data_IF_339349902120
#
_entry.id   IF_339349902120
#
_cell.length_a   1.000
_cell.length_b   1.000
_cell.length_c   1.000
_cell.angle_alpha   90.00
_cell.angle_beta   90.00
_cell.angle_gamma   90.00
#
_symmetry.space_group_name_H-M   'P 1'
#
loop_
_entity.id
_entity.type
_entity.pdbx_description
1 polymer ?
#
# COMPACT_ATOMS: atom_id res chain seq x y z
N UNK A 1 14.33 23.43 -3.43
CA UNK A 1 13.21 23.10 -4.63
C UNK A 1 11.97 23.56 -4.67
N UNK A 2 11.88 24.47 -5.12
CA UNK A 2 10.19 25.40 -4.97
C UNK A 2 9.20 24.47 -5.83
N UNK A 3 8.39 24.25 -4.71
CA UNK A 3 7.21 23.38 -5.15
C UNK A 3 5.90 24.14 -5.88
N UNK A 4 5.41 23.96 -6.97
CA UNK A 4 4.67 24.66 -7.41
C UNK A 4 2.71 23.64 -7.58
N UNK A 5 2.65 22.63 -7.05
CA UNK A 5 2.23 21.40 -7.15
C UNK A 5 2.14 20.26 -6.06
N UNK A 6 1.53 20.48 -4.81
CA UNK A 6 1.79 19.25 -3.25
C UNK A 6 0.22 18.72 -3.92
N UNK A 7 0.38 17.31 -3.63
CA UNK A 7 -0.66 16.59 -3.60
C UNK A 7 -0.96 16.09 -1.83
N UNK A 8 -1.56 16.57 -1.05
CA UNK A 8 -1.81 16.46 0.38
C UNK A 8 -2.84 14.85 0.66
N UNK A 9 -2.58 14.61 -0.05
CA UNK A 9 -3.69 13.46 0.02
C UNK A 9 -3.19 12.10 -1.24
N UNK A 10 -2.41 12.03 -1.24
CA UNK A 10 -2.18 10.31 -1.93
C UNK A 10 -2.06 8.94 -1.44
N UNK A 11 -1.93 7.94 -1.77
CA UNK A 11 -2.73 6.60 -1.12
C UNK A 11 -1.28 5.70 -1.51
N UNK A 12 -0.21 4.73 -0.51
CA UNK A 12 -0.18 3.68 -0.91
C UNK A 12 -0.67 2.64 -0.39
N UNK A 13 -2.36 1.93 -0.67
CA UNK A 13 -2.87 0.96 0.12
C UNK A 13 -1.61 -0.67 -0.27
N UNK A 14 -2.52 -1.33 0.97
CA UNK A 14 -1.88 -2.62 1.27
C UNK A 14 -2.35 -3.40 -0.28
N UNK A 15 -3.23 -3.53 -1.15
CA UNK A 15 -3.45 -3.87 -2.62
C UNK A 15 -2.69 -3.86 -3.25
N UNK A 16 -1.45 -2.69 -3.22
CA UNK A 16 -0.23 -2.23 -4.37
C UNK A 16 1.14 -2.36 -3.45
N UNK A 17 1.15 -2.95 -2.41
CA UNK A 17 2.27 -3.36 -1.51
C UNK A 17 3.23 -4.41 -2.11
N UNK A 18 4.27 -4.58 -2.23
CA UNK A 18 5.20 -6.51 -2.63
C UNK A 18 4.41 -7.30 -1.68
N UNK A 19 4.24 -8.25 -2.20
CA UNK A 19 3.46 -9.16 -2.03
C UNK A 19 3.80 -10.39 -0.70
N UNK A 20 5.30 -10.12 -0.62
CA UNK A 20 5.63 -10.96 0.49
C UNK A 20 6.52 -9.94 1.66
N UNK A 21 5.98 -8.48 1.87
CA UNK A 21 6.97 -7.82 2.83
C UNK A 21 6.25 -7.51 3.63
N UNK A 22 5.22 -7.84 4.18
CA UNK A 22 4.88 -8.59 5.83
C UNK A 22 5.49 -9.76 6.12
N UNK A 23 5.38 -11.09 5.53
CA UNK A 23 6.02 -12.09 5.64
C UNK A 23 7.59 -12.17 6.11
N UNK A 24 8.10 -11.62 4.79
CA UNK A 24 10.14 -11.19 4.55
C UNK A 24 10.07 -10.48 5.91
N UNK A 25 9.68 -9.57 6.24
CA UNK A 25 10.56 -8.42 7.34
C UNK A 25 10.17 -8.75 8.57
N UNK A 26 8.57 -9.51 9.05
CA UNK A 26 8.53 -9.68 10.14
C UNK A 26 9.38 -10.73 11.10
N UNK A 27 9.46 -10.10 12.09
CA UNK A 27 9.82 -11.53 13.35
C UNK A 27 9.61 -12.34 12.83
N UNK A 28 10.67 -13.54 13.40
CA UNK A 28 10.34 -15.16 13.20
C UNK A 28 8.91 -15.46 13.87
N UNK A 29 8.81 -14.75 15.14
CA UNK A 29 7.55 -15.73 15.80
C UNK A 29 6.79 -14.66 15.18
N UNK A 30 6.02 -13.80 14.76
CA UNK A 30 5.15 -13.23 13.81
C UNK A 30 4.83 -13.45 12.80
N UNK A 31 5.96 -14.02 11.95
CA UNK A 31 5.28 -14.07 10.08
C UNK A 31 4.02 -14.79 9.91
N UNK A 32 3.88 -15.74 10.72
CA UNK A 32 2.34 -16.60 10.56
C UNK A 32 1.01 -15.93 10.93
N UNK A 33 1.39 -15.25 11.42
CA UNK A 33 0.22 -13.93 11.92
C UNK A 33 0.26 -12.98 11.46
N UNK A 34 1.32 -12.68 10.33
CA UNK A 34 1.55 -11.46 9.06
C UNK A 34 0.29 -11.19 7.99
N UNK A 35 -0.06 -10.57 7.31
CA UNK A 35 -0.66 -10.72 6.24
C UNK A 35 -0.09 -11.62 4.68
N UNK A 36 -0.64 -12.37 3.88
CA UNK A 36 0.02 -13.13 2.66
C UNK A 36 -0.68 -13.12 1.92
N UNK A 37 0.00 -12.82 0.25
CA UNK A 37 -1.25 -13.06 -0.53
C UNK A 37 -1.10 -15.07 -0.91
N UNK A 38 -2.51 -15.02 -1.34
CA UNK A 38 -3.15 -16.66 -1.75
C UNK A 38 -3.63 -16.13 -2.91
N UNK A 39 -3.97 -17.33 -3.91
CA UNK A 39 -5.08 -17.88 -4.72
C UNK A 39 -6.59 -17.51 -4.06
N UNK A 40 -7.17 -16.58 -5.14
CA UNK A 40 -8.79 -16.64 -4.36
C UNK A 40 -9.55 -16.35 -5.93
N UNK A 41 -10.78 -17.10 -5.25
CA UNK A 41 -11.69 -17.45 -6.63
C UNK A 41 -11.89 -15.42 -7.92
N UNK A 42 -11.71 -14.70 -7.21
CA UNK A 42 -11.38 -13.54 -8.58
C UNK A 42 -9.43 -13.21 -8.45
N UNK A 43 -8.78 -14.22 -8.30
CA UNK A 43 -7.05 -13.93 -8.23
C UNK A 43 -6.49 -13.91 -6.91
N UNK A 44 -5.30 -13.45 -6.75
CA UNK A 44 -4.32 -13.69 -5.50
C UNK A 44 -5.06 -12.59 -4.82
N UNK A 45 -5.02 -12.59 -3.28
CA UNK A 45 -5.35 -11.83 -2.42
C UNK A 45 -5.03 -11.56 -1.11
N UNK A 46 -4.76 -10.61 -0.52
CA UNK A 46 -4.27 -10.80 0.90
C UNK A 46 -5.43 -10.84 1.97
N UNK A 47 -4.70 -12.07 2.78
CA UNK A 47 -5.30 -12.59 3.78
C UNK A 47 -4.37 -12.60 5.02
N UNK A 48 -4.63 -13.10 6.36
CA UNK A 48 -4.31 -13.64 7.30
C UNK A 48 -4.74 -14.79 7.28
N UNK A 49 -4.11 -15.93 8.35
CA UNK A 49 -4.52 -17.07 8.96
C UNK A 49 -5.40 -17.30 9.57
N UNK A 50 -5.83 -16.18 10.71
CA UNK A 50 -6.67 -15.99 11.30
C UNK A 50 -8.13 -15.33 10.35
N UNK A 51 -8.39 -15.18 9.09
CA UNK A 51 -9.10 -15.37 8.14
C UNK A 51 -9.61 -13.52 7.88
N UNK A 52 -8.90 -12.82 8.38
CA UNK A 52 -8.95 -11.63 8.11
C UNK A 52 -8.18 -11.46 6.42
N UNK A 53 -9.39 -10.54 5.71
CA UNK A 53 -8.85 -10.29 4.06
C UNK A 53 -9.13 -8.78 3.90
N UNK A 54 -8.10 -8.10 2.96
CA UNK A 54 -7.74 -7.12 2.84
C UNK A 54 -8.03 -6.94 1.14
N UNK A 55 -8.39 -7.89 0.49
CA UNK A 55 -8.83 -7.55 -1.06
C UNK A 55 -7.55 -8.07 -1.93
N UNK A 56 -8.24 -7.90 -3.44
CA UNK A 56 -6.74 -8.49 -4.47
C UNK A 56 -6.04 -7.82 -4.42
N UNK A 57 -4.88 -8.89 -4.73
CA UNK A 57 -3.47 -8.05 -4.84
C UNK A 57 -3.80 -7.13 -6.61
N UNK A 58 -3.14 -5.91 -6.50
CA UNK A 58 -3.17 -4.75 -7.04
C UNK A 58 -5.04 -4.46 -7.48
N UNK A 59 -5.95 -4.72 -6.34
CA UNK A 59 -7.16 -4.48 -6.82
C UNK A 59 -7.38 -2.61 -6.28
N UNK A 60 -8.18 -2.38 -7.05
CA UNK A 60 -8.90 -0.75 -6.34
C UNK A 60 -8.91 -0.66 -5.03
N UNK A 61 -8.35 0.44 -4.78
CA UNK A 61 -8.57 1.06 -3.86
C UNK A 61 -7.73 0.26 -2.35
N UNK A 62 -8.47 0.97 -0.98
CA UNK A 62 -7.70 0.59 0.40
C UNK A 62 -8.52 -1.03 0.57
N UNK A 63 -9.76 -1.39 -0.15
CA UNK A 63 -10.29 -2.77 -0.04
C UNK A 63 -9.99 -3.71 -0.78
N UNK A 64 -8.90 -3.30 -1.92
CA UNK A 64 -8.49 -4.21 -2.66
C UNK A 64 -9.81 -4.63 -3.41
N UNK A 65 -10.82 -3.65 -4.30
CA UNK A 65 -12.06 -4.08 -4.96
C UNK A 65 -11.58 -4.53 -6.05
N UNK A 66 -12.78 -5.49 -6.84
CA UNK A 66 -12.58 -5.62 -8.50
C UNK A 66 -12.53 -4.64 -9.11
N UNK A 67 -11.83 -4.58 -10.30
CA UNK A 67 -11.53 -3.32 -10.83
C UNK A 67 -12.86 -3.49 -11.97
N UNK A 68 -14.03 -2.72 -12.07
CA UNK A 68 -15.24 -3.11 -12.93
C UNK A 68 -15.18 -1.56 -13.54
N UNK A 69 -15.54 -2.19 -15.36
CA UNK A 69 -15.54 -0.72 -15.99
C UNK A 69 -16.69 -0.12 -15.96
N UNK A 70 -16.70 1.30 -16.11
CA UNK A 70 -17.80 2.47 -15.92
C UNK A 70 -18.55 2.75 -13.94
N UNK A 71 -17.69 1.52 -13.64
CA UNK A 71 -18.59 1.64 -12.05
C UNK A 71 -17.88 3.38 -11.45
N UNK A 72 -16.83 3.76 -12.12
CA UNK A 72 -15.44 4.91 -11.46
C UNK A 72 -14.87 5.48 -11.98
N UNK A 73 -15.88 6.43 -13.10
CA UNK A 73 -14.94 6.93 -14.00
C UNK A 73 -13.47 7.79 -13.71
N UNK A 74 -13.02 7.72 -12.42
CA UNK A 74 -11.55 8.40 -12.07
C UNK A 74 -10.55 6.73 -12.43
N UNK A 75 -11.22 5.43 -11.67
CA UNK A 75 -10.52 4.40 -11.99
C UNK A 75 -10.51 3.91 -13.48
N UNK A 76 -11.82 3.83 -14.25
CA UNK A 76 -11.43 3.87 -15.77
C UNK A 76 -10.75 4.47 -16.21
N UNK A 77 -10.56 5.71 -15.59
CA UNK A 77 -9.40 6.68 -16.46
C UNK A 77 -7.76 6.32 -15.96
N UNK A 78 -7.72 5.76 -14.46
CA UNK A 78 -6.35 5.27 -13.89
C UNK A 78 -6.17 3.88 -14.79
N UNK A 79 -7.08 3.36 -15.51
CA UNK A 79 -6.86 1.89 -16.07
C UNK A 79 -6.39 2.00 -17.64
N UNK A 80 -7.25 2.98 -18.20
CA UNK A 80 -6.47 3.22 -19.77
C UNK A 80 -5.05 3.50 -19.91
N UNK A 81 -4.01 3.79 -18.32
CA UNK A 81 -2.97 4.31 -18.46
C UNK A 81 -2.01 2.53 -18.33
N UNK A 82 -2.90 1.45 -18.00
CA UNK A 82 -2.17 0.41 -18.41
C UNK A 82 -1.99 -0.29 -16.83
N UNK A 83 -2.14 0.85 -15.98
CA UNK A 83 -1.70 0.31 -14.34
C UNK A 83 -1.56 -0.70 -13.93
N UNK A 84 -3.61 -1.74 -14.54
CA UNK A 84 -3.88 -2.67 -13.62
C UNK A 84 -3.31 -3.59 -14.74
N UNK A 85 -3.32 -3.81 -16.02
CA UNK A 85 -2.38 -4.91 -16.56
C UNK A 85 -1.03 -4.94 -16.54
N UNK A 86 -0.38 -3.83 -15.80
CA UNK A 86 1.21 -3.94 -15.36
C UNK A 86 1.31 -5.06 -14.37
N UNK A 87 0.00 -4.72 -13.19
CA UNK A 87 0.28 -4.84 -11.72
C UNK A 87 -0.23 -6.75 -12.08
N UNK A 88 -1.24 -7.22 -13.06
CA UNK A 88 -1.33 -8.57 -13.40
C UNK A 88 -0.14 -9.40 -13.40
N UNK A 89 0.92 -8.52 -14.19
CA UNK A 89 2.57 -8.79 -14.78
C UNK A 89 3.44 -8.95 -13.60
N UNK A 90 3.09 -8.26 -12.94
CA UNK A 90 4.15 -8.22 -11.03
C UNK A 90 4.56 -6.89 -10.96
N UNK A 91 4.11 -5.69 -12.66
CA UNK A 91 4.98 -4.47 -12.02
C UNK A 91 3.91 -4.17 -11.41
N UNK A 92 4.33 -3.03 -10.05
CA UNK A 92 3.97 -2.76 -9.27
C UNK A 92 4.09 -1.38 -8.99
N UNK A 93 3.61 -0.21 -10.05
CA UNK A 93 3.51 0.75 -10.52
C UNK A 93 3.56 1.71 -9.38
N UNK A 94 2.40 1.98 -8.25
CA UNK A 94 2.45 2.57 -6.91
C UNK A 94 3.15 2.11 -5.70
N UNK A 95 3.95 1.22 -5.90
CA UNK A 95 4.53 0.54 -4.81
C UNK A 95 6.22 0.67 -5.18
N UNK A 96 6.54 1.06 -6.41
CA UNK A 96 7.55 1.18 -6.88
C UNK A 96 8.46 2.86 -7.38
N UNK A 97 9.31 3.54 -6.38
CA UNK A 97 9.12 4.68 -6.36
C UNK A 97 9.85 5.32 -7.55
N UNK A 98 10.64 4.84 -8.51
CA UNK A 98 11.04 5.12 -9.75
C UNK A 98 9.88 5.49 -10.73
N UNK A 99 8.67 4.16 -10.98
CA UNK A 99 7.85 4.28 -11.51
C UNK A 99 6.63 5.22 -11.10
N UNK A 100 6.55 5.41 -9.97
CA UNK A 100 5.35 6.64 -9.14
C UNK A 100 5.85 8.08 -9.60
N UNK A 101 7.64 8.07 -9.72
CA UNK A 101 7.73 9.60 -9.99
C UNK A 101 7.30 10.00 -11.07
N UNK A 102 7.80 8.74 -12.22
CA UNK A 102 7.17 8.95 -13.79
C UNK A 102 5.54 8.96 -13.35
N UNK A 103 4.70 8.79 -12.76
CA UNK A 103 3.71 8.82 -12.83
C UNK A 103 3.04 10.41 -11.94
N UNK A 104 3.89 10.37 -11.29
CA UNK A 104 4.15 11.95 -10.23
C UNK A 104 3.90 13.03 -11.64
N UNK A 105 5.11 13.03 -12.24
CA UNK A 105 5.84 13.99 -13.61
C UNK A 105 4.89 14.22 -14.74
N UNK A 106 4.04 12.90 -14.89
CA UNK A 106 2.67 12.65 -15.95
C UNK A 106 1.54 13.78 -15.80
N UNK A 107 1.18 13.26 -14.46
CA UNK A 107 0.38 14.30 -13.53
C UNK A 107 0.65 15.74 -13.35
N UNK A 108 2.22 16.20 -13.27
CA UNK A 108 2.59 17.41 -12.93
C UNK A 108 2.54 17.73 -11.35
N UNK A 109 2.79 16.78 -10.64
CA UNK A 109 2.80 16.67 -8.94
C UNK A 109 4.30 17.27 -8.71
N UNK A 110 4.41 17.83 -8.17
CA UNK A 110 6.11 18.27 -7.67
C UNK A 110 6.47 17.81 -6.24
N UNK A 111 5.17 17.50 -5.63
CA UNK A 111 5.17 16.50 -4.01
C UNK A 111 3.96 15.91 -3.93
N UNK A 112 4.23 14.58 -2.66
CA UNK A 112 3.16 14.26 -2.62
C UNK A 112 3.39 13.81 -0.99
N UNK A 113 2.64 14.01 -0.40
CA UNK A 113 2.29 13.40 1.08
C UNK A 113 1.13 12.05 0.86
N UNK A 114 2.11 10.81 1.85
CA UNK A 114 1.96 9.44 1.11
C UNK A 114 0.92 8.85 2.19
N UNK A 115 -0.41 8.32 2.49
CA UNK A 115 -1.19 7.87 3.39
C UNK A 115 -0.51 6.43 3.05
N UNK A 116 -0.75 5.56 4.32
CA UNK A 116 -0.69 4.04 4.03
C UNK A 116 -1.91 2.86 4.63
N UNK A 117 -1.81 1.95 5.57
CA UNK A 117 -1.80 0.92 5.63
C UNK A 117 -2.93 1.13 7.05
N UNK A 118 -3.02 2.10 7.43
CA UNK A 118 -3.73 2.54 8.73
C UNK A 118 -4.90 1.83 8.83
N UNK A 119 -6.14 1.52 7.81
CA UNK A 119 -7.50 0.72 7.40
C UNK A 119 -7.36 -0.04 7.04
N UNK A 120 -6.12 -0.91 7.30
CA UNK A 120 -5.46 -2.39 6.82
C UNK A 120 -5.23 -3.18 7.86
N UNK A 121 -4.37 -2.34 8.44
CA UNK A 121 -4.33 -3.04 10.50
C UNK A 121 -4.80 -2.88 11.25
N UNK A 122 -6.49 -1.95 11.00
CA UNK A 122 -7.92 -2.22 11.68
C UNK A 122 -8.44 -3.49 11.85
N UNK A 123 -8.41 -4.30 10.42
CA UNK A 123 -8.79 -5.10 10.12
C UNK A 123 -8.18 -6.63 10.39
N UNK A 124 -6.86 -6.31 11.19
CA UNK A 124 -5.97 -7.46 11.53
C UNK A 124 -6.78 -8.36 12.58
N UNK A 125 -7.62 -7.89 13.05
CA UNK A 125 -8.47 -8.66 14.52
C UNK A 125 -6.97 -9.46 15.57
N UNK A 126 -5.74 -8.62 15.20
CA UNK A 126 -4.87 -9.42 16.15
C UNK A 126 -4.05 -7.98 16.53
N UNK A 127 -4.14 -7.28 17.64
CA UNK A 127 -3.21 -5.54 17.88
C UNK A 127 -2.12 -5.69 18.01
N UNK A 128 -1.69 -6.80 18.75
CA UNK A 128 -0.19 -7.26 18.69
C UNK A 128 0.43 -7.22 17.41
N UNK A 129 -0.18 -8.70 16.28
CA UNK A 129 0.05 -8.50 14.94
C UNK A 129 0.07 -7.04 14.17
N UNK A 130 -0.90 -6.26 14.76
CA UNK A 130 -1.07 -5.21 14.01
C UNK A 130 -0.36 -4.05 14.15
N UNK A 131 0.84 -4.23 15.41
CA UNK A 131 1.64 -2.95 15.54
C UNK A 131 2.93 -3.46 15.03
N UNK A 132 3.48 -5.15 14.92
CA UNK A 132 4.10 -5.13 14.17
C UNK A 132 4.12 -5.09 12.34
N UNK A 133 2.90 -4.83 11.79
CA UNK A 133 2.24 -4.70 10.98
C UNK A 133 2.88 -3.36 10.44
N UNK A 134 2.53 -1.96 10.97
CA UNK A 134 2.97 -0.83 11.54
C UNK A 134 4.54 -0.52 10.98
N UNK A 135 4.87 -1.42 12.25
CA UNK A 135 6.60 -1.34 12.14
C UNK A 135 6.88 -1.57 11.02
N UNK A 136 6.87 -3.01 10.13
CA UNK A 136 7.12 -2.96 8.73
C UNK A 136 6.99 -2.57 7.78
N UNK A 137 6.06 -1.70 7.64
CA UNK A 137 5.14 -0.78 6.44
C UNK A 137 6.02 0.45 7.06
N UNK A 138 6.32 0.98 7.67
CA UNK A 138 7.54 2.26 8.20
C UNK A 138 8.41 2.28 8.04
N UNK A 139 9.15 1.24 8.35
CA UNK A 139 10.55 0.79 8.01
C UNK A 139 10.97 0.86 6.60
N UNK A 140 9.83 -0.08 6.26
CA UNK A 140 9.88 -0.03 4.17
C UNK A 140 9.29 0.93 3.80
N UNK A 141 8.56 2.16 4.21
CA UNK A 141 8.02 3.46 3.51
C UNK A 141 9.15 4.38 3.47
N UNK A 142 10.03 4.35 4.71
CA UNK A 142 10.97 5.23 4.81
C UNK A 142 12.21 5.02 4.06
N UNK A 143 12.42 3.65 3.45
CA UNK A 143 13.07 2.97 2.53
C UNK A 143 12.91 3.92 0.82
N UNK A 144 11.53 3.37 1.09
CA UNK A 144 11.05 3.47 -0.19
C UNK A 144 10.71 5.30 -0.78
N UNK A 145 10.62 6.44 0.22
CA UNK A 145 10.58 7.62 0.53
C UNK A 145 12.08 7.95 0.11
N UNK A 146 12.94 7.06 1.11
CA UNK A 146 14.64 7.65 0.31
C UNK A 146 15.22 7.79 -0.54
N UNK A 147 14.43 7.69 -1.63
CA UNK A 147 15.22 7.40 -3.29
C UNK A 147 14.39 8.73 -3.66
N UNK A 148 13.59 9.43 -3.13
CA UNK A 148 13.02 11.04 -3.80
C UNK A 148 12.56 11.91 -2.30
N UNK A 149 13.32 11.93 -1.40
CA UNK A 149 12.81 12.13 -0.23
C UNK A 149 12.23 13.75 -0.29
N UNK A 150 12.64 14.69 -0.96
CA UNK A 150 11.95 15.71 -1.51
C UNK A 150 10.36 15.80 -2.17
N UNK A 151 10.14 14.71 -2.35
CA UNK A 151 9.14 14.38 -3.57
C UNK A 151 8.15 13.55 -3.05
N UNK A 152 8.23 12.17 -2.38
CA UNK A 152 7.56 11.27 -1.73
C UNK A 152 8.06 11.32 -0.20
N UNK A 153 6.63 11.93 0.32
CA UNK A 153 6.75 12.37 1.71
C UNK A 153 5.97 11.08 2.55
N UNK A 154 6.37 10.35 2.94
CA UNK A 154 5.37 8.97 3.70
C UNK A 154 4.98 10.24 5.05
N UNK A 155 3.96 8.97 4.83
CA UNK A 155 3.29 9.13 6.77
C UNK A 155 3.14 8.00 7.51
N UNK A 156 4.11 8.05 8.48
CA UNK A 156 4.48 6.91 9.73
C UNK A 156 2.65 6.29 10.12
N UNK A 157 2.43 5.31 9.68
CA UNK A 157 1.72 4.50 10.80
C UNK A 157 1.79 4.12 12.04
N UNK A 158 1.15 5.20 13.39
CA UNK A 158 1.35 4.57 14.48
C UNK A 158 0.16 3.98 14.98
N UNK A 159 0.16 3.26 16.00
CA UNK A 159 -0.89 2.48 16.70
C UNK A 159 -1.59 2.88 17.26
N UNK A 160 -2.82 3.34 17.24
CA UNK A 160 -3.96 4.11 18.25
C UNK A 160 -4.44 3.37 19.21
N UNK A 161 -4.11 1.76 19.68
CA UNK A 161 -5.08 1.42 20.50
C UNK A 161 -3.89 0.66 21.75
N UNK A 162 -2.68 1.62 21.43
CA UNK A 162 -2.03 1.01 22.47
C UNK A 162 -0.55 2.46 22.68
N UNK A 163 -0.63 3.35 23.14
CA UNK A 163 -0.04 4.36 23.72
C UNK A 163 1.75 3.98 23.75
N UNK A 164 2.17 3.15 24.60
CA UNK A 164 3.12 2.81 24.87
C UNK A 164 4.02 2.53 23.08
N UNK A 165 2.98 1.69 22.36
CA UNK A 165 3.67 1.23 21.08
C UNK A 165 3.55 2.61 20.22
N UNK A 166 2.93 3.76 20.46
CA UNK A 166 2.90 4.69 19.75
C UNK A 166 4.11 6.00 19.90
N UNK A 167 4.66 6.06 20.95
CA UNK A 167 5.22 6.84 21.46
C UNK A 167 7.40 6.64 21.16
#
# INVERSE_FOLDING_TARGET
MEYRKVSSDCHLDMPWMPPELFVSEAPKHMKERMPYVTDGPDGPQWVTKKGANFGLLNGVGPGGQKLIPGQNKRVDIMATTGMFEDGKKGIQRPSDPHLRLKEMEMDGVDAEVIYGILGSASRMQDPEAAIVMFRVYNDWLKDFCSHYPDRQIGLACLPYGDIDAAV
#
